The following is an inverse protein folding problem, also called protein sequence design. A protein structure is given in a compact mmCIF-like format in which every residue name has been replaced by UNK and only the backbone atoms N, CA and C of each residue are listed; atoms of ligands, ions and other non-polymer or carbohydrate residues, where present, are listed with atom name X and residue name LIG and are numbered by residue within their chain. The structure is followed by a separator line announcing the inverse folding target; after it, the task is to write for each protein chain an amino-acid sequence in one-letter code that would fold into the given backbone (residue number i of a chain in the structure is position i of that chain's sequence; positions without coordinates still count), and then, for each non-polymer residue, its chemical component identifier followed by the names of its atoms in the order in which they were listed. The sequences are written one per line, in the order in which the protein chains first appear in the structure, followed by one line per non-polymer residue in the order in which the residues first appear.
data_IF_018468211404
#
_entry.id   IF_018468211404
#
_cell.length_a   1.000
_cell.length_b   1.000
_cell.length_c   1.000
_cell.angle_alpha   90.00
_cell.angle_beta   90.00
_cell.angle_gamma   90.00
#
_symmetry.space_group_name_H-M   'P 1'
#
loop_
_entity.id
_entity.type
_entity.pdbx_description
1 polymer ?
#
# COMPACT_ATOMS: atom_id res chain seq x y z
N UNK A 1 -19.81 -36.56 -0.12
CA UNK A 1 -20.43 -35.49 -0.97
C UNK A 1 -19.77 -33.86 -0.31
N UNK A 2 -18.88 -33.43 -0.55
CA UNK A 2 -17.70 -32.57 0.26
C UNK A 2 -17.73 -31.73 -0.53
N UNK A 3 -18.22 -30.36 -0.47
CA UNK A 3 -18.08 -29.21 -1.38
C UNK A 3 -17.03 -28.67 -0.75
N UNK A 4 -15.95 -28.53 -1.91
CA UNK A 4 -14.78 -27.71 -1.75
C UNK A 4 -14.99 -26.50 -2.10
N UNK A 5 -14.91 -25.55 -1.31
CA UNK A 5 -14.94 -24.55 -1.74
C UNK A 5 -13.30 -23.64 -2.30
N UNK A 6 -13.71 -23.57 -3.94
CA UNK A 6 -12.49 -22.97 -4.19
C UNK A 6 -12.40 -21.32 -4.14
N UNK A 7 -11.10 -21.14 -3.09
CA UNK A 7 -10.88 -19.64 -3.38
C UNK A 7 -10.09 -19.33 -3.86
N UNK A 8 -10.53 -18.62 -4.95
CA UNK A 8 -9.98 -17.91 -6.15
C UNK A 8 -8.98 -16.68 -5.95
N UNK A 9 -8.07 -16.70 -6.40
CA UNK A 9 -6.74 -15.98 -6.40
C UNK A 9 -7.33 -14.54 -6.32
N UNK A 10 -7.09 -13.76 -5.58
CA UNK A 10 -6.87 -11.96 -5.36
C UNK A 10 -5.93 -11.50 -6.12
N UNK A 11 -5.83 -11.41 -7.30
CA UNK A 11 -5.11 -10.74 -7.76
C UNK A 11 -5.51 -9.00 -7.81
N UNK A 12 -4.47 -8.62 -7.48
CA UNK A 12 -4.43 -7.23 -7.02
C UNK A 12 -3.92 -6.90 -8.42
N UNK A 13 -4.63 -6.45 -9.56
CA UNK A 13 -4.72 -5.57 -10.61
C UNK A 13 -5.01 -4.16 -10.35
N UNK A 14 -4.45 -3.34 -9.92
CA UNK A 14 -4.45 -1.59 -10.28
C UNK A 14 -4.14 -1.42 -12.07
N UNK A 15 -5.52 -1.48 -12.68
CA UNK A 15 -4.88 -1.54 -13.97
C UNK A 15 -4.41 0.17 -14.42
N UNK A 16 -3.22 0.62 -14.50
CA UNK A 16 -3.36 2.11 -15.18
C UNK A 16 -3.10 1.69 -16.39
N UNK A 17 -4.46 1.93 -17.28
CA UNK A 17 -4.38 2.20 -18.75
C UNK A 17 -3.62 3.67 -19.26
N UNK A 18 -2.25 3.74 -19.22
CA UNK A 18 -1.86 4.83 -19.86
C UNK A 18 -2.31 5.37 -21.31
N UNK A 19 -2.98 5.50 -21.53
CA UNK A 19 -3.67 6.20 -22.92
C UNK A 19 -2.18 7.04 -24.02
N UNK A 20 -2.01 6.07 -24.82
CA UNK A 20 -1.42 6.56 -26.07
C UNK A 20 -2.26 6.75 -26.92
N UNK A 21 -2.39 7.91 -26.71
CA UNK A 21 -3.33 8.38 -27.99
C UNK A 21 -2.78 8.06 -29.90
N UNK A 22 -3.51 7.30 -30.47
CA UNK A 22 -3.74 6.84 -31.43
C UNK A 22 -4.67 7.49 -32.48
N UNK A 23 -4.57 8.07 -33.07
CA UNK A 23 -6.36 8.40 -33.65
C UNK A 23 -6.63 7.54 -35.09
N UNK A 24 -7.71 6.76 -35.05
CA UNK A 24 -8.03 5.96 -35.45
C UNK A 24 -10.00 6.36 -35.44
N UNK A 25 -10.06 6.65 -37.06
CA UNK A 25 -11.75 7.01 -37.58
C UNK A 25 -12.72 5.80 -36.91
N UNK A 26 -13.70 6.26 -36.36
CA UNK A 26 -15.18 6.02 -37.06
C UNK A 26 -15.06 4.59 -36.03
N UNK A 27 -15.73 4.96 -34.79
CA UNK A 27 -16.55 4.18 -33.81
C UNK A 27 -17.28 4.83 -32.79
N UNK A 28 -18.79 4.77 -32.82
CA UNK A 28 -19.82 5.01 -31.90
C UNK A 28 -19.00 5.02 -30.89
N UNK A 29 -19.69 5.83 -29.46
CA UNK A 29 -19.33 5.24 -28.34
C UNK A 29 -20.01 4.98 -27.72
N UNK A 30 -19.59 3.51 -27.01
CA UNK A 30 -20.66 2.30 -26.10
C UNK A 30 -21.60 3.33 -25.18
N UNK A 31 -22.69 3.41 -25.26
CA UNK A 31 -23.67 4.33 -24.58
C UNK A 31 -23.60 3.63 -23.21
N UNK A 32 -23.61 5.49 -22.38
CA UNK A 32 -23.35 5.08 -21.05
C UNK A 32 -24.38 3.75 -20.68
N UNK A 33 -24.45 3.43 -19.14
CA UNK A 33 -25.50 2.47 -18.53
C UNK A 33 -26.47 3.81 -18.10
N UNK A 34 -27.52 3.42 -18.04
CA UNK A 34 -28.46 4.47 -17.65
C UNK A 34 -27.94 5.05 -16.21
N UNK A 35 -27.98 6.34 -15.59
CA UNK A 35 -27.97 6.95 -14.69
C UNK A 35 -28.23 6.77 -13.44
N UNK A 36 -27.21 6.41 -12.58
CA UNK A 36 -27.88 6.58 -10.97
C UNK A 36 -27.65 8.07 -10.39
N UNK A 37 -28.58 8.79 -10.99
CA UNK A 37 -29.30 9.96 -10.06
C UNK A 37 -30.37 9.08 -9.23
N UNK A 38 -30.21 8.87 -8.40
CA UNK A 38 -31.15 8.62 -7.06
C UNK A 38 -31.00 10.24 -6.42
N UNK A 39 -31.99 10.54 -6.19
CA UNK A 39 -31.91 11.95 -5.36
C UNK A 39 -31.96 11.43 -3.50
N UNK A 40 -31.09 10.96 -3.22
CA UNK A 40 -30.75 10.81 -1.82
C UNK A 40 -29.26 10.29 -2.00
N UNK A 41 -28.03 11.30 -2.67
CA UNK A 41 -27.06 10.82 -1.64
C UNK A 41 -26.52 11.70 -0.74
N UNK A 42 -27.12 11.20 0.51
CA UNK A 42 -26.33 12.08 1.94
C UNK A 42 -24.89 11.36 1.83
N UNK A 43 -24.59 13.12 1.93
CA UNK A 43 -23.01 12.92 1.96
C UNK A 43 -22.28 11.82 3.13
N UNK A 44 -21.02 10.97 2.57
CA UNK A 44 -20.93 10.30 3.44
C UNK A 44 -20.57 10.84 4.50
N UNK A 45 -20.50 10.81 6.08
CA UNK A 45 -20.62 11.31 6.88
C UNK A 45 -19.68 10.32 7.64
N UNK A 46 -18.38 11.32 7.89
CA UNK A 46 -17.02 10.76 8.39
C UNK A 46 -16.71 10.93 9.82
N UNK A 47 -16.83 10.23 11.52
CA UNK A 47 -15.90 10.65 12.57
C UNK A 47 -14.19 10.92 12.34
N UNK A 48 -13.79 12.19 12.06
CA UNK A 48 -12.50 12.54 12.46
C UNK A 48 -11.78 11.70 14.02
N UNK A 49 -10.51 11.11 13.66
CA UNK A 49 -9.73 10.39 14.54
C UNK A 49 -8.30 11.35 14.45
N UNK A 50 -7.56 11.35 15.26
CA UNK A 50 -6.48 10.99 15.77
C UNK A 50 -5.56 9.84 15.92
N UNK A 51 -4.61 9.28 14.82
CA UNK A 51 -3.72 8.01 15.18
C UNK A 51 -2.33 8.30 15.32
N UNK A 52 -1.39 7.98 16.59
CA UNK A 52 0.01 8.74 16.02
C UNK A 52 -0.06 9.97 15.86
N UNK A 53 -0.71 10.58 15.28
CA UNK A 53 -0.52 11.98 14.78
C UNK A 53 -0.87 11.92 13.19
N UNK A 54 -1.73 10.72 12.64
CA UNK A 54 -2.56 10.65 11.70
C UNK A 54 -3.45 10.92 11.78
N UNK A 55 -4.55 12.19 10.64
CA UNK A 55 -5.66 12.25 10.38
C UNK A 55 -6.44 10.65 9.70
N UNK A 56 -7.71 10.47 10.61
CA UNK A 56 -7.94 9.35 10.72
C UNK A 56 -9.91 9.80 10.29
N UNK A 57 -9.88 9.22 8.93
CA UNK A 57 -11.15 9.07 8.64
C UNK A 57 -12.62 7.96 8.92
N UNK A 58 -13.21 8.11 9.78
CA UNK A 58 -14.18 6.75 9.60
C UNK A 58 -15.44 7.02 9.57
N UNK A 59 -15.75 6.40 8.41
CA UNK A 59 -17.00 6.33 8.21
C UNK A 59 -18.23 5.93 9.00
N UNK A 60 -19.66 6.60 9.67
CA UNK A 60 -20.01 6.44 10.18
C UNK A 60 -20.79 5.22 10.32
N UNK A 61 -20.96 4.50 8.94
CA UNK A 61 -21.59 3.76 8.85
C UNK A 61 -21.16 2.03 9.87
N UNK A 62 -19.60 2.19 9.28
CA UNK A 62 -19.01 1.72 10.25
C UNK A 62 -18.74 1.11 11.74
N UNK A 63 -19.41 2.61 12.25
CA UNK A 63 -19.50 2.51 13.41
C UNK A 63 -20.56 2.07 14.38
N UNK A 64 -21.75 1.63 13.44
CA UNK A 64 -22.80 0.99 13.41
C UNK A 64 -22.96 -0.15 13.11
N UNK A 65 -22.54 -0.72 11.71
CA UNK A 65 -22.97 -1.94 11.69
C UNK A 65 -21.78 -2.40 11.89
N UNK A 66 -20.23 -2.29 11.54
CA UNK A 66 -19.33 -2.80 11.44
C UNK A 66 -18.43 -2.50 12.97
N UNK A 67 -18.65 -2.22 14.39
CA UNK A 67 -18.28 -1.62 15.45
C UNK A 67 -16.89 -2.38 15.91
N UNK A 68 -17.62 -3.96 15.98
CA UNK A 68 -15.98 -4.31 16.67
C UNK A 68 -15.40 -4.80 15.42
N UNK A 69 -14.94 -5.12 14.34
CA UNK A 69 -14.40 -4.83 13.36
C UNK A 69 -13.75 -3.86 13.40
N UNK A 70 -14.28 -2.45 13.42
CA UNK A 70 -13.49 -1.13 13.21
C UNK A 70 -12.89 -0.90 14.03
N UNK A 71 -13.39 -1.15 15.64
CA UNK A 71 -12.57 -0.73 16.51
C UNK A 71 -11.23 -1.82 16.61
N UNK A 72 -11.17 -3.32 16.46
CA UNK A 72 -10.35 -4.20 16.12
C UNK A 72 -9.20 -3.30 14.99
N UNK A 73 -9.82 -2.80 13.67
CA UNK A 73 -9.25 -2.43 12.81
C UNK A 73 -8.02 -1.28 12.82
N UNK A 74 -8.93 -0.51 13.81
CA UNK A 74 -8.51 0.56 14.42
C UNK A 74 -7.21 0.47 15.44
N UNK A 75 -7.06 -0.45 16.13
CA UNK A 75 -6.40 -0.90 17.24
C UNK A 75 -5.11 -1.01 16.50
N UNK A 76 -5.20 -2.20 15.24
CA UNK A 76 -4.24 -2.81 14.25
C UNK A 76 -3.47 -1.93 13.49
N UNK A 77 -4.08 -0.51 12.88
CA UNK A 77 -3.70 0.28 12.63
C UNK A 77 -2.78 1.24 13.38
N UNK A 78 -3.13 1.40 14.67
CA UNK A 78 -2.36 2.19 15.63
C UNK A 78 -1.10 1.58 15.72
N UNK A 79 -0.74 -0.21 16.09
CA UNK A 79 0.29 -0.57 16.03
C UNK A 79 0.85 -0.56 14.92
N UNK A 80 0.86 -0.74 13.75
CA UNK A 80 1.40 -0.62 12.21
C UNK A 80 2.13 1.15 12.45
N UNK A 81 1.10 1.90 12.73
CA UNK A 81 1.78 3.32 12.65
C UNK A 81 2.49 3.70 13.92
N UNK A 82 2.56 2.58 15.11
CA UNK A 82 3.56 2.80 15.85
C UNK A 82 5.03 2.61 15.26
N UNK A 83 4.55 1.71 14.48
CA UNK A 83 6.02 0.65 14.14
C UNK A 83 7.03 1.69 12.75
N UNK A 84 5.95 2.53 12.30
CA UNK A 84 6.42 3.43 11.38
C UNK A 84 7.61 4.63 11.91
N UNK A 85 6.33 4.76 13.09
CA UNK A 85 7.54 6.27 14.11
C UNK A 85 8.47 5.37 14.61
N UNK A 86 8.45 4.19 14.95
CA UNK A 86 9.75 3.57 15.49
C UNK A 86 11.08 3.39 14.67
N UNK A 87 10.25 2.83 13.78
CA UNK A 87 11.79 2.34 12.73
C UNK A 87 12.47 3.46 11.15
N UNK A 88 11.68 4.05 10.97
CA UNK A 88 11.45 5.42 10.17
C UNK A 88 12.16 6.59 10.78
N UNK A 89 12.82 7.62 9.65
CA UNK A 89 13.34 8.66 9.96
C UNK A 89 12.17 9.78 10.12
N UNK A 90 12.37 10.90 11.18
CA UNK A 90 11.38 11.69 11.84
C UNK A 90 10.94 12.93 10.51
N UNK A 91 11.88 13.30 9.68
CA UNK A 91 11.23 14.02 8.50
C UNK A 91 10.65 13.21 7.47
N UNK A 92 10.83 11.77 7.46
CA UNK A 92 9.56 10.91 5.97
C UNK A 92 8.65 10.83 6.89
N UNK A 93 8.75 10.27 8.48
CA UNK A 93 6.93 10.08 8.86
C UNK A 93 5.79 11.63 9.11
N UNK A 94 7.16 12.52 9.21
CA UNK A 94 6.55 13.64 9.59
C UNK A 94 5.77 14.01 7.77
N UNK A 95 6.15 13.60 6.53
CA UNK A 95 5.80 13.75 4.88
C UNK A 95 4.13 12.42 4.97
N UNK A 96 4.90 11.41 5.71
CA UNK A 96 3.58 10.32 6.16
C UNK A 96 2.62 10.82 6.33
N UNK A 97 2.37 11.27 7.94
CA UNK A 97 1.63 11.95 8.47
C UNK A 97 0.27 13.02 7.21
N UNK A 98 0.93 14.01 6.78
CA UNK A 98 0.37 14.69 5.52
C UNK A 98 -1.01 13.66 5.02
N UNK A 99 -0.44 12.58 4.77
CA UNK A 99 -1.73 11.54 4.35
C UNK A 99 -2.91 11.22 4.88
N UNK A 100 -4.19 11.50 4.57
CA UNK A 100 -5.37 11.34 5.23
C UNK A 100 -5.55 9.89 4.90
N UNK A 101 -5.97 9.00 6.37
CA UNK A 101 -6.28 7.18 6.56
C UNK A 101 -7.79 7.68 6.34
N UNK A 102 -8.54 6.54 5.42
CA UNK A 102 -10.11 6.65 5.62
C UNK A 102 -10.12 5.05 5.54
N UNK A 103 -11.44 5.05 6.40
CA UNK A 103 -11.77 3.72 7.10
C UNK A 103 -13.34 4.07 6.08
N UNK A 104 -13.79 3.41 4.97
CA UNK A 104 -14.51 3.05 4.12
C UNK A 104 -15.21 1.60 4.32
N UNK A 105 -17.29 1.78 4.33
CA UNK A 105 -17.42 0.47 4.05
C UNK A 105 -17.18 -0.24 2.33
N UNK A 106 -16.98 -1.73 2.44
CA UNK A 106 -16.73 -2.34 1.05
C UNK A 106 -17.81 -1.67 0.08
N UNK A 107 -17.15 -1.61 -1.21
CA UNK A 107 -18.14 -1.45 -2.34
C UNK A 107 -18.21 -2.35 -3.16
N UNK A 108 -19.55 -2.88 -3.39
CA UNK A 108 -20.44 -4.10 -4.15
C UNK A 108 -19.67 -4.29 -5.23
N UNK A 109 -19.20 -5.57 -5.40
CA UNK A 109 -18.22 -6.06 -6.18
C UNK A 109 -16.86 -5.72 -6.48
N UNK A 110 -16.56 -5.01 -5.57
CA UNK A 110 -14.85 -4.94 -5.15
C UNK A 110 -14.63 -5.62 -3.88
N UNK A 111 -13.31 -6.08 -4.51
CA UNK A 111 -12.39 -7.16 -3.19
C UNK A 111 -12.13 -6.08 -2.35
N UNK A 112 -12.47 -6.28 -0.82
CA UNK A 112 -12.04 -5.19 0.21
C UNK A 112 -10.42 -5.08 0.26
N UNK A 113 -10.15 -3.95 0.60
CA UNK A 113 -8.55 -4.00 0.95
C UNK A 113 -8.26 -2.35 1.33
N UNK A 114 -6.57 -2.32 1.37
CA UNK A 114 -6.25 -0.96 1.72
C UNK A 114 -5.64 -0.32 -0.06
N UNK A 115 -5.71 0.72 0.13
CA UNK A 115 -5.58 1.12 -1.34
C UNK A 115 -5.05 2.88 -1.29
N UNK A 116 -4.19 3.35 -2.13
CA UNK A 116 -3.61 5.17 -2.33
C UNK A 116 -4.07 5.08 -3.52
N UNK A 117 -4.98 6.10 -3.09
CA UNK A 117 -5.81 7.05 -4.46
C UNK A 117 -5.06 7.53 -4.80
N UNK A 118 -4.19 8.08 -5.87
CA UNK A 118 -3.26 9.19 -6.35
C UNK A 118 -3.69 10.41 -7.06
N UNK A 119 -5.30 10.31 -7.40
CA UNK A 119 -5.85 10.96 -7.89
C UNK A 119 -7.41 11.05 -7.66
N UNK A 120 -8.21 12.35 -7.75
CA UNK A 120 -9.75 12.23 -7.74
C UNK A 120 -10.59 11.62 -9.27
N UNK A 121 -9.67 11.58 -10.39
CA UNK A 121 -10.16 11.41 -11.42
C UNK A 121 -10.86 9.81 -11.46
N UNK A 122 -9.80 9.09 -11.61
CA UNK A 122 -10.45 7.63 -11.13
C UNK A 122 -11.22 7.52 -9.86
N UNK A 123 -10.96 7.83 -8.72
CA UNK A 123 -12.12 7.57 -7.66
C UNK A 123 -13.97 7.85 -8.35
N UNK A 124 -13.83 9.67 -9.11
CA UNK A 124 -14.82 9.59 -9.80
C UNK A 124 -15.48 8.72 -10.45
N UNK A 125 -15.10 8.21 -11.66
CA UNK A 125 -14.88 7.13 -12.79
C UNK A 125 -15.74 5.76 -12.27
N UNK A 126 -15.25 5.47 -10.56
CA UNK A 126 -14.85 4.20 -10.28
C UNK A 126 -16.45 4.59 -8.58
N UNK A 127 -17.62 5.76 -8.51
CA UNK A 127 -18.54 5.99 -7.62
C UNK A 127 -18.06 5.97 -6.55
N UNK A 128 -16.23 6.30 -6.28
CA UNK A 128 -15.68 7.14 -4.74
C UNK A 128 -15.64 8.29 -5.10
N UNK A 129 -15.96 8.59 -3.74
CA UNK A 129 -15.22 10.46 -3.06
C UNK A 129 -14.02 10.50 -3.62
N UNK A 130 -13.94 11.87 -4.53
CA UNK A 130 -12.81 12.44 -5.00
C UNK A 130 -12.46 13.36 -3.97
N UNK A 131 -12.60 13.47 -2.45
CA UNK A 131 -12.14 13.87 -1.60
C UNK A 131 -10.53 12.81 -0.93
N UNK A 132 -10.95 11.37 -1.42
CA UNK A 132 -9.97 10.64 -0.87
C UNK A 132 -8.77 10.63 -1.75
N UNK A 133 -8.50 11.32 -2.84
CA UNK A 133 -7.36 11.86 -3.62
C UNK A 133 -6.56 12.06 -2.84
N UNK A 134 -5.04 11.42 -3.15
CA UNK A 134 -3.96 11.86 -2.47
C UNK A 134 -3.73 11.03 -0.96
N UNK A 135 -4.81 10.48 -0.55
CA UNK A 135 -5.24 9.84 0.82
C UNK A 135 -5.06 8.03 0.26
N UNK A 136 -5.45 7.56 1.65
CA UNK A 136 -5.19 6.28 2.03
C UNK A 136 -6.53 5.65 2.16
N UNK A 137 -7.37 4.54 1.56
CA UNK A 137 -8.61 4.07 1.85
C UNK A 137 -8.54 2.87 2.18
N UNK A 138 -9.12 2.12 3.42
CA UNK A 138 -9.18 1.13 4.31
C UNK A 138 -10.40 0.87 3.76
N UNK A 139 -11.24 -0.69 2.85
CA UNK A 139 -12.73 -0.99 2.86
C UNK A 139 -12.46 -2.41 3.36
N UNK A 140 -11.63 -2.89 3.78
CA UNK A 140 -11.13 -4.44 4.84
C UNK A 140 -11.45 -4.39 5.66
N UNK A 141 -12.17 -3.60 6.98
CA UNK A 141 -12.55 -3.53 8.34
C UNK A 141 -12.19 -4.95 9.20
N UNK A 142 -13.10 -6.07 7.83
CA UNK A 142 -13.78 -7.25 8.81
C UNK A 142 -12.04 -8.44 8.63
N UNK A 143 -11.41 -8.03 7.87
CA UNK A 143 -10.25 -8.79 6.98
C UNK A 143 -9.05 -8.29 7.26
N UNK A 144 -8.83 -6.93 8.62
CA UNK A 144 -8.07 -6.10 8.65
C UNK A 144 -7.02 -6.74 9.27
N UNK A 145 -7.33 -7.83 10.29
CA UNK A 145 -6.81 -8.91 11.07
C UNK A 145 -5.88 -10.06 10.52
N UNK A 146 -6.94 -10.09 9.47
CA UNK A 146 -5.75 -11.54 8.41
C UNK A 146 -5.01 -10.81 7.62
N UNK A 147 -4.97 -9.76 7.00
CA UNK A 147 -4.07 -8.85 6.21
C UNK A 147 -2.92 -8.60 7.11
N UNK A 148 -2.73 -8.31 8.35
CA UNK A 148 -2.04 -8.11 9.12
C UNK A 148 -1.00 -9.24 9.62
N UNK A 149 -1.86 -10.27 9.37
CA UNK A 149 -0.71 -11.62 9.60
C UNK A 149 -0.14 -11.78 8.70
N UNK A 150 -0.66 -11.67 7.22
CA UNK A 150 0.22 -11.64 5.72
C UNK A 150 1.03 -10.61 5.62
N UNK A 151 0.73 -9.67 5.45
CA UNK A 151 1.35 -8.44 5.53
C UNK A 151 1.67 -7.77 6.77
N UNK A 152 2.60 -7.61 7.95
CA UNK A 152 2.59 -7.34 9.00
C UNK A 152 2.48 -5.89 9.08
N UNK A 153 2.67 -4.84 8.79
CA UNK A 153 2.36 -3.21 8.28
C UNK A 153 2.38 -2.87 6.87
N UNK A 154 1.02 -3.35 5.93
CA UNK A 154 0.16 -2.89 4.82
C UNK A 154 0.18 -1.46 4.69
N UNK A 155 0.03 -1.25 5.51
CA UNK A 155 0.09 0.61 6.09
C UNK A 155 0.96 1.42 5.56
N UNK A 156 2.26 0.67 6.15
CA UNK A 156 3.53 1.40 5.48
C UNK A 156 3.40 1.02 3.70
N UNK A 157 2.91 0.07 3.27
CA UNK A 157 2.92 -0.01 1.53
C UNK A 157 1.92 1.09 1.12
N UNK A 158 0.83 1.38 1.65
CA UNK A 158 0.33 2.07 0.62
C UNK A 158 0.89 3.58 1.37
N UNK A 159 1.24 3.99 2.19
CA UNK A 159 2.20 5.13 2.56
C UNK A 159 3.26 5.06 2.25
N UNK A 160 3.63 4.44 1.16
CA UNK A 160 5.08 4.43 0.41
C UNK A 160 4.30 4.73 -1.26
N UNK A 161 3.54 3.94 -1.58
CA UNK A 161 2.98 4.85 -2.17
C UNK A 161 2.88 6.36 -2.73
N UNK A 162 1.85 6.15 -1.64
CA UNK A 162 1.58 8.01 -1.01
C UNK A 162 2.87 9.30 -0.66
N UNK A 163 4.53 8.01 -0.63
CA UNK A 163 5.63 9.03 0.01
C UNK A 163 5.90 9.13 -1.85
N UNK A 164 6.39 8.00 -3.02
CA UNK A 164 6.64 8.10 -4.16
C UNK A 164 5.63 8.99 -4.78
N UNK A 165 4.52 9.00 -5.25
CA UNK A 165 4.05 10.14 -5.25
C UNK A 165 3.82 11.20 -5.16
N UNK A 166 4.07 11.71 -4.03
CA UNK A 166 3.93 13.16 -3.36
C UNK A 166 4.85 14.06 -2.83
N UNK A 167 6.13 13.29 -2.65
CA UNK A 167 7.55 13.40 -2.04
C UNK A 167 8.76 13.56 -2.92
N UNK A 168 8.65 12.42 -3.87
CA UNK A 168 10.01 12.02 -4.66
C UNK A 168 9.37 12.26 -5.83
N UNK A 169 10.38 13.48 -6.36
CA UNK A 169 11.27 14.06 -7.74
C UNK A 169 9.95 13.25 -9.18
N UNK A 170 9.44 14.17 -9.34
CA UNK A 170 8.59 13.75 -10.36
C UNK A 170 7.27 12.37 -10.33
N UNK A 171 7.25 12.56 -8.90
CA UNK A 171 6.26 11.12 -8.60
C UNK A 171 6.88 10.01 -8.69
N UNK A 172 5.30 9.33 -9.66
CA UNK A 172 5.50 7.71 -10.03
C UNK A 172 6.45 7.72 -11.49
N UNK A 173 6.71 8.86 -11.80
CA UNK A 173 7.95 9.20 -12.82
C UNK A 173 9.16 9.22 -12.58
N UNK A 174 9.86 8.96 -11.33
CA UNK A 174 11.04 8.66 -10.20
C UNK A 174 11.82 8.13 -11.34
N UNK A 175 12.97 8.58 -12.02
CA UNK A 175 14.22 7.61 -12.95
C UNK A 175 14.74 6.54 -12.16
N UNK A 176 15.61 7.15 -10.91
CA UNK A 176 16.11 5.94 -10.23
C UNK A 176 15.21 4.63 -9.61
N UNK A 177 13.79 4.63 -9.48
CA UNK A 177 12.83 3.88 -9.54
C UNK A 177 12.94 2.93 -10.35
N UNK A 178 12.18 3.45 -11.69
CA UNK A 178 12.13 3.29 -13.08
C UNK A 178 13.41 2.67 -13.41
N UNK A 179 14.32 2.78 -13.49
CA UNK A 179 15.50 2.04 -13.64
C UNK A 179 15.84 1.18 -12.94
N UNK A 180 15.58 1.14 -11.52
CA UNK A 180 15.84 -0.10 -10.81
C UNK A 180 15.12 -1.14 -10.76
N UNK A 181 14.23 -1.12 -11.22
CA UNK A 181 12.49 -2.25 -11.31
C UNK A 181 12.78 -2.61 -12.91
N UNK A 182 13.39 -1.56 -13.51
CA UNK A 182 13.78 -2.42 -15.08
C UNK A 182 15.23 -3.20 -14.92
N UNK A 183 16.01 -3.38 -13.98
CA UNK A 183 16.76 -4.59 -13.70
C UNK A 183 16.70 -4.70 -12.98
N UNK A 184 15.88 -5.05 -11.91
CA UNK A 184 15.25 -6.37 -11.26
C UNK A 184 14.35 -7.04 -12.60
N UNK A 185 13.81 -7.07 -13.23
CA UNK A 185 12.81 -7.38 -14.38
C UNK A 185 13.47 -8.07 -15.00
N UNK A 186 14.65 -7.04 -15.57
CA UNK A 186 15.85 -7.93 -16.68
C UNK A 186 16.61 -9.25 -15.99
N UNK A 187 16.84 -9.33 -14.55
CA UNK A 187 17.73 -9.99 -13.94
C UNK A 187 16.69 -11.64 -13.87
N UNK A 188 15.34 -11.23 -13.82
CA UNK A 188 14.34 -12.55 -13.86
C UNK A 188 14.54 -13.09 -12.13
N UNK A 189 15.40 -11.79 -11.20
CA UNK A 189 15.55 -12.28 -9.62
C UNK A 189 14.26 -12.96 -8.58
N UNK A 190 13.54 -12.01 -9.36
CA UNK A 190 11.85 -11.57 -8.31
C UNK A 190 11.00 -12.62 -9.47
N UNK A 191 11.19 -13.63 -10.19
CA UNK A 191 10.21 -13.99 -10.78
C UNK A 191 9.98 -15.58 -10.51
N UNK A 192 10.85 -16.24 -9.42
CA UNK A 192 9.88 -17.69 -8.60
C UNK A 192 10.63 -17.05 -6.92
N UNK A 193 10.16 -16.22 -6.26
CA UNK A 193 10.37 -16.32 -4.92
C UNK A 193 9.62 -16.62 -4.31
N UNK A 194 10.12 -16.96 -3.22
CA UNK A 194 9.12 -17.87 -1.84
C UNK A 194 7.96 -16.62 -1.74
N UNK A 195 6.51 -16.42 -1.49
CA UNK A 195 5.13 -16.26 -0.98
C UNK A 195 4.83 -16.57 0.82
N UNK A 196 4.54 -15.56 1.59
CA UNK A 196 4.10 -16.00 2.87
C UNK A 196 2.94 -15.94 2.86
N UNK A 197 2.37 -16.58 3.58
CA UNK A 197 0.55 -16.75 3.55
C UNK A 197 0.00 -15.64 4.74
N UNK A 198 0.68 -15.99 6.48
CA UNK A 198 0.36 -15.53 7.47
C UNK A 198 -0.56 -16.34 7.98
N UNK A 199 -0.82 -17.64 7.20
CA UNK A 199 -2.56 -18.81 7.46
C UNK A 199 -2.17 -20.04 7.89
N UNK A 200 -0.83 -20.19 8.33
CA UNK A 200 0.21 -21.67 8.16
C UNK A 200 -0.07 -22.48 7.52
N UNK A 201 -0.07 -21.80 5.93
CA UNK A 201 0.12 -22.47 5.04
C UNK A 201 1.65 -22.39 4.60
N UNK A 202 2.10 -23.52 3.67
CA UNK A 202 3.83 -23.68 3.47
C UNK A 202 3.62 -22.69 2.29
N UNK A 203 4.89 -21.68 2.67
CA UNK A 203 5.28 -20.56 1.56
C UNK A 203 5.48 -21.05 0.29
N UNK A 204 4.97 -20.75 -1.26
CA UNK A 204 4.54 -21.47 -2.52
C UNK A 204 6.14 -20.27 -3.49
N UNK A 205 6.58 -20.99 -4.01
CA UNK A 205 7.55 -19.86 -5.34
C UNK A 205 6.48 -19.54 -6.35
N UNK A 206 6.59 -18.35 -6.65
CA UNK A 206 5.45 -17.27 -7.66
C UNK A 206 6.42 -16.35 -7.87
N UNK A 207 5.99 -15.18 -8.50
CA UNK A 207 6.47 -13.96 -9.38
C UNK A 207 6.09 -13.34 -8.23
N UNK A 208 7.02 -12.78 -7.84
CA UNK A 208 6.76 -11.19 -6.49
C UNK A 208 5.96 -10.21 -7.00
N UNK A 209 5.09 -9.87 -6.33
CA UNK A 209 3.93 -8.96 -6.61
C UNK A 209 4.85 -7.52 -7.05
N UNK A 210 5.95 -6.79 -6.78
CA UNK A 210 7.08 -6.16 -6.72
C UNK A 210 6.90 -5.99 -8.74
N UNK A 211 6.78 -7.14 -9.04
CA UNK A 211 7.23 -6.90 -10.43
C UNK A 211 6.00 -6.86 -11.49
N UNK A 212 4.98 -6.17 -10.75
CA UNK A 212 3.54 -5.49 -11.81
C UNK A 212 3.94 -4.15 -11.65
N UNK A 213 4.50 -3.76 -11.23
CA UNK A 213 4.68 -2.14 -11.55
C UNK A 213 5.78 -1.35 -10.80
N UNK A 214 6.96 0.08 -11.33
CA UNK A 214 7.69 0.61 -10.76
C UNK A 214 7.12 0.70 -8.83
N UNK A 215 6.04 1.57 -9.01
CA UNK A 215 5.26 1.55 -7.66
C UNK A 215 4.86 0.98 -6.52
N UNK A 216 4.72 -0.83 -7.42
CA UNK A 216 4.75 -2.01 -6.78
C UNK A 216 6.19 -2.45 -6.03
N UNK A 217 6.65 -2.35 -6.66
CA UNK A 217 8.59 -2.38 -6.45
C UNK A 217 9.06 -1.83 -5.56
N UNK A 218 8.78 -0.64 -5.10
CA UNK A 218 9.14 0.69 -4.46
C UNK A 218 8.51 0.33 -3.30
N UNK A 219 7.16 -0.36 -3.39
CA UNK A 219 6.06 0.10 -1.84
C UNK A 219 6.16 -1.11 -1.20
N UNK A 220 6.89 -3.09 -2.25
CA UNK A 220 7.10 -4.16 -1.13
C UNK A 220 8.53 -3.93 -0.72
N UNK A 221 9.75 -3.68 -1.73
CA UNK A 221 11.14 -3.18 -1.36
C UNK A 221 10.60 -2.51 0.18
N UNK A 222 9.97 -1.31 0.27
CA UNK A 222 9.78 -0.63 1.59
C UNK A 222 9.59 -1.32 2.98
N UNK A 223 8.59 -2.40 2.72
CA UNK A 223 8.10 -2.99 3.49
C UNK A 223 9.09 -3.77 3.92
N UNK A 224 10.11 -4.93 2.95
CA UNK A 224 11.18 -5.19 3.58
C UNK A 224 12.13 -4.31 4.40
N UNK A 225 12.19 -3.44 3.54
CA UNK A 225 13.38 -2.41 4.43
C UNK A 225 13.27 -1.78 5.52
N UNK A 226 12.09 -1.80 6.14
CA UNK A 226 11.83 -1.01 6.92
C UNK A 226 10.51 -1.90 8.39
N UNK A 227 9.79 -3.19 8.12
CA UNK A 227 9.15 -4.07 8.37
C UNK A 227 9.48 -5.62 7.98
N UNK A 228 8.56 -5.79 7.34
CA UNK A 228 8.68 -7.45 6.85
C UNK A 228 7.61 -7.48 5.42
N UNK A 229 8.22 -8.14 4.22
CA UNK A 229 7.31 -8.06 2.91
C UNK A 229 6.96 -9.43 3.03
N UNK A 230 5.58 -9.86 2.19
CA UNK A 230 5.02 -10.80 2.35
C UNK A 230 5.73 -11.88 0.97
N UNK A 231 6.21 -10.96 0.14
CA UNK A 231 7.42 -12.15 -0.85
C UNK A 231 8.56 -11.45 -0.43
N UNK A 232 9.62 -12.96 -1.08
CA UNK A 232 11.12 -12.36 -0.75
C UNK A 232 11.71 -11.65 -1.50
N UNK A 233 12.48 -10.80 -1.10
CA UNK A 233 12.70 -10.56 0.43
C UNK A 233 11.80 -10.22 1.35
N UNK A 234 12.12 -10.43 2.25
CA UNK A 234 11.05 -10.45 3.58
C UNK A 234 11.40 -9.52 4.73
N UNK A 235 13.14 -9.43 4.42
CA UNK A 235 13.61 -8.37 5.73
C UNK A 235 14.77 -7.90 4.56
N UNK A 236 15.28 -6.49 5.42
CA UNK A 236 16.38 -5.74 5.00
C UNK A 236 17.58 -6.46 4.80
N UNK A 237 18.00 -7.25 5.39
CA UNK A 237 19.17 -8.42 5.35
C UNK A 237 18.82 -9.18 3.92
N UNK A 238 17.23 -9.48 3.96
CA UNK A 238 17.32 -10.63 2.63
C UNK A 238 17.62 -9.76 1.46
N UNK A 239 17.16 -8.52 1.52
CA UNK A 239 16.46 -7.24 0.69
C UNK A 239 18.21 -6.82 0.08
N UNK A 240 18.82 -6.43 1.28
CA UNK A 240 20.50 -6.30 0.54
C UNK A 240 21.35 -7.59 0.31
N UNK A 241 20.82 -8.49 0.42
CA UNK A 241 21.62 -9.97 -0.47
C UNK A 241 21.00 -10.02 -1.57
N UNK A 242 19.86 -9.93 -1.97
CA UNK A 242 19.09 -10.11 -3.08
C UNK A 242 19.35 -8.97 -3.70
N UNK A 243 19.14 -7.97 -3.89
CA UNK A 243 19.47 -6.39 -4.69
C UNK A 243 19.28 -5.69 -4.33
N UNK A 244 20.98 -5.61 -3.70
CA UNK A 244 21.50 -4.08 -2.67
C UNK A 244 21.60 -2.73 -3.34
N UNK A 245 21.67 -3.11 -4.86
CA UNK A 245 21.33 -1.42 -5.22
C UNK A 245 20.09 -0.79 -4.92
N UNK A 246 18.88 -1.64 -4.83
CA UNK A 246 17.68 -1.04 -4.00
C UNK A 246 17.58 -0.94 -2.68
N UNK A 247 18.26 -1.68 -2.22
CA UNK A 247 18.37 -1.49 -0.56
C UNK A 247 19.58 -0.54 -0.33
N UNK A 248 20.26 0.30 -1.68
CA UNK A 248 20.95 1.64 -1.14
C UNK A 248 20.18 2.48 -1.70
N UNK A 249 19.05 2.53 -2.69
CA UNK A 249 18.30 3.61 -3.14
C UNK A 249 17.45 3.67 -2.18
N UNK A 250 17.19 2.86 -1.43
CA UNK A 250 15.72 2.54 -0.05
C UNK A 250 16.33 3.88 0.62
N UNK A 251 17.90 3.86 1.23
CA UNK A 251 18.23 4.42 2.32
C UNK A 251 18.68 5.64 1.79
N UNK A 252 19.17 5.72 0.32
CA UNK A 252 18.81 7.67 0.14
C UNK A 252 17.33 7.97 0.02
N UNK A 253 16.66 7.05 -0.62
CA UNK A 253 15.32 8.28 -0.85
C UNK A 253 14.00 8.30 0.43
N UNK A 254 14.62 7.22 1.54
CA UNK A 254 13.75 7.47 2.41
C UNK A 254 14.76 8.28 3.83
N UNK A 255 16.11 8.08 3.44
CA UNK A 255 16.97 8.64 4.63
C UNK A 255 17.50 7.38 5.78
N UNK A 256 17.35 7.19 5.34
CA UNK A 256 17.89 5.66 6.10
C UNK A 256 16.96 5.35 7.02
N UNK A 257 17.18 4.03 7.94
CA UNK A 257 16.06 4.06 9.26
C UNK A 257 16.44 5.28 10.46
N UNK A 258 15.68 4.53 11.52
CA UNK A 258 16.31 5.37 12.43
C UNK A 258 17.11 5.02 13.31
N UNK A 259 18.49 5.77 13.68
CA UNK A 259 19.17 5.00 14.44
C UNK A 259 18.72 4.67 16.19
N UNK A 260 19.31 3.61 16.59
CA UNK A 260 18.88 3.07 18.01
C UNK A 260 20.21 3.52 18.49
N UNK A 261 19.51 3.95 19.92
CA UNK A 261 21.25 4.42 20.99
C UNK A 261 22.03 3.07 20.88
N UNK A 262 21.88 2.26 20.54
CA UNK A 262 22.77 1.20 20.38
C UNK A 262 23.82 0.95 19.26
N UNK A 263 23.14 1.66 18.18
CA UNK A 263 23.83 2.19 16.76
C UNK A 263 24.72 3.22 17.33
N UNK A 264 24.13 3.94 18.39
CA UNK A 264 25.01 5.61 17.99
C UNK A 264 26.17 5.08 18.87
N UNK A 265 25.82 4.10 20.54
CA UNK A 265 27.13 3.63 21.46
C UNK A 265 27.79 2.90 20.49
N UNK A 266 27.56 1.65 19.17
CA UNK A 266 28.70 1.43 18.89
C UNK A 266 29.19 2.06 17.87
N UNK A 267 28.85 3.20 17.25
CA UNK A 267 29.71 3.84 16.21
C UNK A 267 30.40 4.95 17.03
N UNK A 268 30.49 5.18 18.43
CA UNK A 268 31.23 6.03 19.35
C UNK A 268 32.52 5.33 19.91
N UNK A 269 32.57 4.34 19.64
CA UNK A 269 33.33 3.09 20.09
C UNK A 269 34.57 2.93 19.17
N UNK A 270 34.32 3.21 17.71
CA UNK A 270 34.91 2.72 16.71
C UNK A 270 35.98 4.31 16.39
N UNK A 271 35.36 5.58 16.95
CA UNK A 271 36.21 6.69 16.54
C UNK A 271 37.19 6.64 17.78
N UNK A 272 37.27 6.14 18.83
CA UNK A 272 38.31 6.27 20.07
C UNK A 272 39.51 5.35 19.76
#
# INVERSE_FOLDING_TARGET
MTTGSHWHRSFWSAIFAASIGVAALGAEPPKTPPGLTGPNSTAASFQTNSIEGWRVLVNERLLGEDKAATAKALELLRVQLQEIVRVMPAPAVAKLREVTLWFSPEYPGVQPRAEYHPGAGWLRDNGRDPMMAKGVEFTDVRNFEAETKRMPNFTLHELAHAYHDRVLARGFDHAEIKAAYERAKASKSYDQVERWFGNGRPNKKEKAYAMSSPMEYFAETTEAFFSRNDFFPFTRDELKQHDPEMEKLLERLWGGPKRTEEDEKRNGRDKK
#
